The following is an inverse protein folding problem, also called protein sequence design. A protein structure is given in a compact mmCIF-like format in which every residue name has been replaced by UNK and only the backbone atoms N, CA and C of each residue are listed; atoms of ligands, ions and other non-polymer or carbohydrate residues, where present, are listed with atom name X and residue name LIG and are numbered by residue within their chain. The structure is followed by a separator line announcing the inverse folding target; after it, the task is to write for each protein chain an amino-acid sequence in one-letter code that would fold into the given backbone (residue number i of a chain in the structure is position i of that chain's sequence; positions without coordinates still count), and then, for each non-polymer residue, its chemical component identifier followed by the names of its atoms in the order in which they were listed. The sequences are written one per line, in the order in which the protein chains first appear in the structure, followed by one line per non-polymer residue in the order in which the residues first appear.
data_IF_431513295141
#
_entry.id   IF_431513295141
#
_cell.length_a   1.000
_cell.length_b   1.000
_cell.length_c   1.000
_cell.angle_alpha   90.00
_cell.angle_beta   90.00
_cell.angle_gamma   90.00
#
_symmetry.space_group_name_H-M   'P 1'
#
loop_
_entity.id
_entity.type
_entity.pdbx_description
1 polymer ?
#
# COMPACT_ATOMS: atom_id res chain seq x y z
N UNK A 1 -7.63 0.68 25.12
CA UNK A 1 -8.38 0.63 23.67
C UNK A 1 -8.53 2.30 23.09
N UNK A 2 -8.03 3.05 24.38
CA UNK A 2 -7.95 4.54 24.19
C UNK A 2 -6.59 5.38 22.84
N UNK A 3 -5.50 4.60 23.33
CA UNK A 3 -4.24 4.33 22.33
C UNK A 3 -4.45 4.01 20.97
N UNK A 4 -5.03 2.73 20.16
CA UNK A 4 -4.87 2.29 19.36
C UNK A 4 -5.54 3.30 18.56
N UNK A 5 -7.24 3.76 18.91
CA UNK A 5 -7.87 4.65 18.28
C UNK A 5 -7.29 6.08 17.74
N UNK A 6 -6.14 6.62 18.74
CA UNK A 6 -5.27 7.52 18.61
C UNK A 6 -4.65 7.29 17.09
N UNK A 7 -3.59 5.98 17.44
CA UNK A 7 -2.50 5.54 16.71
C UNK A 7 -3.37 5.57 15.19
N UNK A 8 -4.44 5.03 14.97
CA UNK A 8 -5.65 4.67 13.76
C UNK A 8 -5.56 6.23 13.07
N UNK A 9 -6.05 7.40 13.93
CA UNK A 9 -6.55 8.46 13.39
C UNK A 9 -5.18 9.21 13.19
N UNK A 10 -3.85 9.08 13.54
CA UNK A 10 -2.67 9.45 13.02
C UNK A 10 -2.32 8.90 12.37
N UNK A 11 -2.30 7.23 11.95
CA UNK A 11 -2.24 7.14 10.71
C UNK A 11 -3.24 7.37 9.90
N UNK A 12 -4.06 7.48 9.48
CA UNK A 12 -5.00 8.41 8.62
C UNK A 12 -4.95 9.64 8.04
N UNK A 13 -4.23 10.21 9.39
CA UNK A 13 -4.12 11.41 9.27
C UNK A 13 -2.40 11.81 8.06
N UNK A 14 -1.84 10.84 8.50
CA UNK A 14 -0.74 11.18 7.98
C UNK A 14 -0.93 10.10 6.28
N UNK A 15 -1.58 9.33 6.64
CA UNK A 15 -1.62 8.80 5.22
C UNK A 15 -2.32 9.64 3.84
N UNK A 16 -3.47 10.57 4.60
CA UNK A 16 -4.22 11.49 3.92
C UNK A 16 -3.36 12.68 3.25
N UNK A 17 -2.38 13.18 4.28
CA UNK A 17 -1.55 13.99 4.50
C UNK A 17 -0.45 13.55 2.93
N UNK A 18 0.12 12.50 3.09
CA UNK A 18 1.35 11.66 2.00
C UNK A 18 0.10 11.61 1.11
N UNK A 19 -1.15 11.72 1.02
CA UNK A 19 -1.98 11.28 -0.39
C UNK A 19 -1.75 12.19 -1.16
N UNK A 20 -1.67 13.43 -0.06
CA UNK A 20 -2.47 14.55 -0.62
C UNK A 20 -0.66 15.71 -1.47
N UNK A 21 0.22 15.03 -0.75
CA UNK A 21 1.78 15.91 -1.05
C UNK A 21 2.40 14.71 -2.10
N UNK A 22 1.53 13.49 -2.06
CA UNK A 22 2.12 12.17 -3.43
C UNK A 22 1.19 13.02 -4.81
N UNK A 23 -0.20 12.97 -4.77
CA UNK A 23 -0.83 13.78 -5.87
C UNK A 23 -0.16 15.14 -6.54
N UNK A 24 1.12 16.05 -6.13
CA UNK A 24 2.39 16.59 -6.65
C UNK A 24 3.11 16.09 -6.99
N UNK A 25 3.72 15.32 -6.51
CA UNK A 25 5.01 14.53 -6.65
C UNK A 25 5.08 13.08 -7.08
N UNK A 26 3.74 12.49 -6.98
CA UNK A 26 4.12 10.73 -7.21
C UNK A 26 3.89 10.77 -8.44
N UNK A 27 4.50 10.04 -9.56
CA UNK A 27 3.83 9.40 -10.62
C UNK A 27 3.16 8.44 -10.77
N UNK A 28 2.67 8.03 -12.24
CA UNK A 28 1.47 7.24 -12.28
C UNK A 28 2.32 5.93 -11.92
N UNK A 29 3.30 6.05 -12.14
CA UNK A 29 4.09 4.85 -11.95
C UNK A 29 4.10 3.98 -10.47
N UNK A 30 4.27 5.31 -9.59
CA UNK A 30 4.18 5.19 -7.74
C UNK A 30 3.03 4.67 -7.88
N UNK A 31 2.45 5.39 -8.00
CA UNK A 31 0.36 5.48 -7.55
C UNK A 31 0.34 3.87 -8.02
N UNK A 32 -0.07 3.44 -9.18
CA UNK A 32 0.25 2.02 -9.57
C UNK A 32 0.56 1.03 -8.81
N UNK A 33 1.72 0.92 -8.74
CA UNK A 33 2.79 0.38 -7.84
C UNK A 33 2.17 0.20 -6.36
N UNK A 34 2.40 1.63 -5.90
CA UNK A 34 1.66 1.10 -3.76
C UNK A 34 0.30 0.81 -4.05
N UNK A 35 -0.57 0.94 -5.08
CA UNK A 35 -2.04 -0.10 -5.40
C UNK A 35 -1.86 -0.90 -5.28
N UNK A 36 -1.01 -1.72 -6.53
CA UNK A 36 -0.47 -3.41 -6.19
C UNK A 36 0.13 -3.71 -5.24
N UNK A 37 0.79 -2.86 -4.87
CA UNK A 37 1.27 -3.36 -3.39
C UNK A 37 0.87 -3.86 -2.50
N UNK A 38 -0.33 -2.54 -2.08
CA UNK A 38 -1.60 -3.00 -1.05
C UNK A 38 -2.52 -3.88 -1.18
N UNK A 39 -2.83 -4.25 -2.73
CA UNK A 39 -3.93 -5.19 -2.72
C UNK A 39 -3.40 -6.54 -2.66
N UNK A 40 -1.85 -6.42 -3.55
CA UNK A 40 -1.09 -8.17 -3.27
C UNK A 40 -0.90 -8.41 -2.31
N UNK A 41 -0.36 -7.37 -1.22
CA UNK A 41 -0.39 -7.70 0.53
C UNK A 41 -1.46 -8.35 1.27
N UNK A 42 -2.38 -7.44 0.77
CA UNK A 42 -3.87 -7.90 1.45
C UNK A 42 -4.04 -9.32 0.95
N UNK A 43 -4.34 -9.36 -0.16
CA UNK A 43 -4.33 -10.63 -0.91
C UNK A 43 -3.07 -11.72 -0.18
N UNK A 44 -2.35 -11.53 -0.62
CA UNK A 44 -1.12 -12.82 -0.24
C UNK A 44 -0.85 -13.03 1.54
N UNK A 45 -1.70 -12.01 2.11
CA UNK A 45 -2.28 -12.28 3.68
C UNK A 45 -3.16 -13.08 3.57
N UNK A 46 -4.08 -13.11 3.22
CA UNK A 46 -5.58 -13.87 2.70
C UNK A 46 -5.36 -14.91 2.64
N UNK A 47 -4.33 -15.48 1.46
CA UNK A 47 -4.46 -16.76 1.11
C UNK A 47 -3.17 -17.50 1.74
N UNK A 48 -2.41 -16.91 2.11
CA UNK A 48 -1.04 -17.48 3.02
C UNK A 48 -1.04 -17.91 4.47
N UNK A 49 -1.46 -16.46 4.59
CA UNK A 49 -1.39 -16.16 6.40
C UNK A 49 -0.17 -15.77 7.00
N UNK A 50 1.10 -15.94 6.25
CA UNK A 50 2.23 -15.54 6.77
C UNK A 50 2.71 -14.41 5.81
N UNK A 51 3.70 -13.69 6.84
CA UNK A 51 4.79 -12.43 6.43
C UNK A 51 5.40 -12.81 4.69
N UNK A 52 5.87 -13.91 4.68
CA UNK A 52 6.24 -14.34 3.72
C UNK A 52 4.88 -14.03 2.22
N UNK A 53 4.03 -14.23 2.45
CA UNK A 53 3.15 -14.25 1.42
C UNK A 53 2.09 -13.15 1.60
N UNK A 54 2.36 -12.24 2.59
CA UNK A 54 2.42 -10.73 1.98
C UNK A 54 3.20 -10.13 1.33
N UNK A 55 4.51 -10.40 1.78
CA UNK A 55 5.36 -9.81 0.91
C UNK A 55 5.57 -10.18 -0.26
N UNK A 56 5.79 -11.63 -0.57
CA UNK A 56 5.54 -11.94 -2.12
C UNK A 56 4.25 -10.74 -2.76
N UNK A 57 3.55 -11.07 -2.53
CA UNK A 57 1.95 -10.61 -2.51
C UNK A 57 2.08 -9.13 -2.98
N UNK A 58 2.84 -8.25 -1.90
CA UNK A 58 2.86 -6.85 -2.00
C UNK A 58 4.33 -6.54 -3.24
N UNK A 59 5.34 -7.46 -3.06
CA UNK A 59 6.40 -7.10 -4.18
C UNK A 59 5.88 -7.44 -5.28
N UNK A 60 5.33 -8.55 -6.02
CA UNK A 60 4.89 -9.30 -7.38
C UNK A 60 3.44 -7.93 -7.94
N UNK A 61 2.56 -7.42 -7.06
CA UNK A 61 1.88 -6.29 -7.12
C UNK A 61 2.61 -5.34 -7.52
N UNK A 62 3.39 -4.72 -6.71
CA UNK A 62 4.18 -3.41 -6.87
C UNK A 62 4.88 -3.54 -8.18
N UNK A 63 5.27 -4.24 -8.31
CA UNK A 63 6.28 -4.63 -9.73
C UNK A 63 5.21 -4.85 -10.92
N UNK A 64 4.20 -5.14 -11.09
CA UNK A 64 3.32 -5.40 -11.74
C UNK A 64 2.68 -4.05 -11.94
N UNK A 65 1.96 -3.22 -10.52
CA UNK A 65 1.41 -2.50 -10.63
C UNK A 65 2.25 -0.82 -11.27
N UNK A 66 4.05 -1.46 -11.15
CA UNK A 66 4.90 0.07 -11.65
C UNK A 66 4.78 -0.01 -13.48
N UNK A 67 4.61 -1.05 -13.61
CA UNK A 67 4.90 -1.43 -15.10
C UNK A 67 3.10 -0.80 -15.74
N UNK A 68 2.13 -1.38 -15.13
CA UNK A 68 1.23 -1.05 -16.04
C UNK A 68 0.79 0.08 -16.29
N UNK A 69 0.47 0.22 -17.41
CA UNK A 69 0.40 1.84 -17.67
C UNK A 69 1.40 2.74 -18.28
N UNK A 70 2.78 2.03 -19.15
CA UNK A 70 3.47 2.58 -19.81
C UNK A 70 3.19 1.57 -21.19
#
# INVERSE_FOLDING_TARGET
MKSIRRIGVCAMLIATMASLSACDTMTTRQRNAAIGAGIGGVAGAAIGGNALSTIGGAAAGGLVGSQVGK
#
